data_IF_267327857867
#
_entry.id   IF_267327857867
#
_cell.length_a   1.000
_cell.length_b   1.000
_cell.length_c   1.000
_cell.angle_alpha   90.00
_cell.angle_beta   90.00
_cell.angle_gamma   90.00
#
_symmetry.space_group_name_H-M   'P 1'
#
loop_
_entity.id
_entity.type
_entity.pdbx_description
1 polymer ?
#
# COMPACT_ATOMS: atom_id res chain seq x y z
N UNK A 1 17.56 -3.72 -6.63
CA UNK A 1 16.82 -4.41 -8.09
C UNK A 1 15.19 -4.31 -8.47
N UNK A 2 15.48 -4.19 -9.61
CA UNK A 2 14.73 -3.86 -10.19
C UNK A 2 13.85 -5.39 -10.64
N UNK A 3 12.51 -5.40 -10.16
CA UNK A 3 11.14 -6.69 -10.53
C UNK A 3 11.25 -6.88 -11.81
N UNK A 4 11.42 -7.08 -12.70
CA UNK A 4 11.03 -7.21 -13.54
C UNK A 4 10.65 -8.62 -13.96
N UNK A 5 9.94 -9.21 -13.58
CA UNK A 5 9.57 -10.49 -14.05
C UNK A 5 8.26 -10.06 -14.60
N UNK A 6 9.23 -10.57 -15.90
CA UNK A 6 7.37 -10.64 -16.96
C UNK A 6 6.78 -11.82 -16.42
N UNK A 7 5.38 -11.04 -15.49
CA UNK A 7 4.63 -12.56 -15.57
C UNK A 7 4.47 -13.62 -16.78
N UNK A 8 4.37 -14.90 -16.51
CA UNK A 8 4.23 -15.78 -17.50
C UNK A 8 3.27 -15.80 -18.06
N UNK A 9 3.03 -15.33 -19.65
CA UNK A 9 2.20 -15.27 -20.37
C UNK A 9 1.01 -16.46 -20.31
N UNK A 10 1.41 -17.47 -20.08
CA UNK A 10 0.43 -18.63 -19.83
C UNK A 10 -0.58 -18.50 -18.53
N UNK A 11 0.34 -18.39 -17.83
CA UNK A 11 -0.29 -17.58 -16.07
C UNK A 11 -1.19 -17.03 -16.39
N UNK A 12 -0.68 -15.74 -17.38
CA UNK A 12 -1.77 -14.59 -17.59
C UNK A 12 -2.97 -15.22 -18.21
N UNK A 13 -3.05 -15.73 -19.12
CA UNK A 13 -4.16 -16.34 -20.08
C UNK A 13 -4.88 -16.95 -19.75
N UNK A 14 -4.60 -18.14 -18.44
CA UNK A 14 -5.62 -18.70 -17.54
C UNK A 14 -6.07 -17.77 -16.50
N UNK A 15 -5.51 -16.97 -15.94
CA UNK A 15 -6.80 -15.81 -15.11
C UNK A 15 -7.14 -15.38 -16.40
N UNK A 16 -6.99 -14.46 -17.77
CA UNK A 16 -7.91 -13.70 -18.58
C UNK A 16 -9.25 -14.63 -19.00
N UNK A 17 -9.33 -16.20 -19.14
CA UNK A 17 -9.37 -17.21 -19.84
C UNK A 17 -11.11 -17.19 -19.02
N UNK A 18 -10.76 -17.22 -17.35
CA UNK A 18 -12.03 -17.24 -16.47
C UNK A 18 -12.71 -15.97 -15.86
N UNK A 19 -12.16 -14.77 -15.72
CA UNK A 19 -12.17 -13.96 -15.49
C UNK A 19 -12.67 -12.79 -16.31
N UNK A 20 -12.57 -12.92 -17.58
CA UNK A 20 -13.19 -11.95 -18.48
C UNK A 20 -14.79 -12.58 -18.33
N UNK A 21 -15.14 -13.73 -18.48
CA UNK A 21 -16.34 -14.13 -18.55
C UNK A 21 -17.21 -14.36 -17.41
N UNK A 22 -16.78 -13.66 -16.56
CA UNK A 22 -16.61 -13.62 -14.60
C UNK A 22 -17.42 -15.08 -14.15
N UNK A 23 -16.04 -16.31 -14.89
CA UNK A 23 -17.00 -17.56 -14.61
C UNK A 23 -15.60 -17.81 -13.04
N UNK A 24 -15.11 -17.18 -12.18
CA UNK A 24 -14.26 -17.20 -11.41
C UNK A 24 -14.70 -17.67 -10.09
N UNK A 25 -16.10 -17.18 -10.24
CA UNK A 25 -16.87 -18.13 -8.64
C UNK A 25 -17.14 -19.45 -8.55
N UNK A 26 -17.41 -19.62 -10.33
CA UNK A 26 -18.04 -21.33 -10.05
C UNK A 26 -17.18 -22.19 -10.75
N UNK A 27 -15.51 -22.01 -11.20
CA UNK A 27 -15.12 -22.76 -12.02
C UNK A 27 -13.93 -23.56 -10.82
N UNK A 28 -13.82 -24.82 -11.32
CA UNK A 28 -13.34 -26.17 -10.61
C UNK A 28 -12.18 -25.28 -10.86
N UNK A 29 -10.85 -26.23 -9.77
CA UNK A 29 -9.74 -26.55 -10.03
C UNK A 29 -9.27 -26.98 -10.47
N UNK A 30 -9.88 -28.42 -10.91
CA UNK A 30 -9.74 -29.26 -12.14
C UNK A 30 -9.82 -28.35 -13.70
N UNK A 31 -10.92 -27.58 -13.57
CA UNK A 31 -10.87 -26.97 -15.01
C UNK A 31 -9.46 -26.16 -15.00
N UNK A 32 -9.22 -25.25 -13.84
CA UNK A 32 -7.75 -24.34 -13.68
C UNK A 32 -6.76 -25.56 -14.20
N UNK A 33 -6.32 -26.21 -13.69
CA UNK A 33 -5.42 -27.12 -13.68
C UNK A 33 -5.09 -28.12 -15.15
N UNK A 34 -6.69 -28.19 -16.16
CA UNK A 34 -6.76 -28.73 -17.17
C UNK A 34 -5.87 -27.84 -18.17
N UNK A 35 -6.64 -26.31 -17.78
CA UNK A 35 -6.45 -24.98 -18.90
C UNK A 35 -4.89 -24.91 -18.38
N UNK A 36 -4.52 -24.63 -17.88
CA UNK A 36 -3.07 -24.30 -17.20
C UNK A 36 -1.92 -25.32 -17.79
N UNK A 37 -1.83 -26.68 -17.76
CA UNK A 37 -1.32 -27.66 -18.30
C UNK A 37 -1.79 -27.89 -20.35
N UNK A 38 -2.87 -27.72 -20.49
CA UNK A 38 -3.06 -27.25 -22.33
C UNK A 38 -2.47 -26.47 -22.66
N UNK A 39 -1.98 -25.34 -21.90
CA UNK A 39 -0.37 -24.12 -22.10
C UNK A 39 0.60 -24.48 -22.35
N UNK A 40 0.99 -25.54 -21.56
CA UNK A 40 2.19 -25.92 -21.51
C UNK A 40 2.94 -25.59 -19.96
N UNK A 41 2.02 -25.61 -19.14
CA UNK A 41 2.40 -25.44 -17.68
C UNK A 41 2.61 -26.66 -17.05
N UNK A 42 3.50 -26.99 -16.09
CA UNK A 42 3.45 -27.77 -15.45
C UNK A 42 2.91 -27.47 -13.74
N UNK A 43 1.53 -28.17 -13.76
CA UNK A 43 1.15 -27.92 -12.59
C UNK A 43 1.51 -28.27 -11.16
N UNK A 44 1.82 -28.18 -10.52
CA UNK A 44 2.54 -28.68 -9.06
C UNK A 44 1.65 -29.11 -8.20
N UNK A 45 0.76 -27.74 -7.81
CA UNK A 45 -0.06 -27.51 -7.07
C UNK A 45 -1.54 -26.41 -7.98
N UNK A 46 -2.57 -27.25 -7.64
CA UNK A 46 -3.88 -25.96 -7.00
C UNK A 46 -4.59 -26.36 -5.78
N UNK A 47 -5.23 -25.30 -5.54
CA UNK A 47 -5.87 -24.95 -3.61
C UNK A 47 -6.34 -24.06 -3.53
N UNK A 48 -7.33 -24.58 -2.82
CA UNK A 48 -8.56 -23.15 -2.67
C UNK A 48 -7.89 -22.59 -1.68
N UNK A 49 -7.65 -21.20 -1.37
CA UNK A 49 -6.64 -20.73 0.14
C UNK A 49 -7.68 -19.37 0.18
N UNK A 50 -7.14 -18.89 1.49
CA UNK A 50 -7.68 -17.80 2.22
C UNK A 50 -6.82 -16.79 1.98
N UNK A 51 -7.06 -15.83 0.93
CA UNK A 51 -5.98 -14.60 1.00
C UNK A 51 -6.63 -13.34 1.50
N UNK A 52 -5.77 -12.21 1.80
CA UNK A 52 -5.91 -11.39 2.46
C UNK A 52 -5.71 -10.76 4.54
N UNK A 53 -5.89 -9.37 4.12
CA UNK A 53 -5.62 -9.34 6.18
C UNK A 53 -6.61 -9.15 6.41
N UNK A 54 -8.09 -7.91 6.06
CA UNK A 54 -9.27 -7.61 6.16
C UNK A 54 -9.84 -6.73 5.09
N UNK A 55 -10.90 -7.42 4.31
CA UNK A 55 -11.19 -9.03 4.28
C UNK A 55 -9.86 -10.02 4.00
N UNK A 56 -10.97 -10.95 4.60
CA UNK A 56 -9.91 -12.36 3.83
C UNK A 56 -11.19 -12.98 3.06
N UNK A 57 -10.35 -12.93 1.63
CA UNK A 57 -11.21 -13.21 0.23
C UNK A 57 -10.88 -14.97 0.11
N UNK A 58 -11.80 -15.87 -0.60
CA UNK A 58 -11.21 -17.06 -0.82
C UNK A 58 -10.66 -16.89 -2.23
N UNK A 59 -9.75 -17.46 -2.72
CA UNK A 59 -8.63 -17.26 -4.35
C UNK A 59 -8.10 -18.82 -4.14
N UNK A 60 -7.55 -19.01 -5.49
CA UNK A 60 -7.34 -20.29 -5.91
C UNK A 60 -6.18 -20.06 -6.44
N UNK A 61 -5.15 -20.97 -5.56
CA UNK A 61 -3.59 -21.00 -5.49
C UNK A 61 -3.15 -21.43 -6.73
N UNK A 62 -2.52 -21.07 -7.59
CA UNK A 62 -1.91 -22.06 -8.59
C UNK A 62 -0.14 -22.48 -8.30
N UNK A 63 0.26 -23.11 -8.22
CA UNK A 63 1.81 -23.60 -8.52
C UNK A 63 2.43 -24.04 -9.46
N UNK A 64 2.90 -23.58 -10.08
CA UNK A 64 3.57 -24.27 -11.71
C UNK A 64 4.74 -23.96 -11.60
N UNK A 65 6.11 -24.68 -12.94
CA UNK A 65 7.16 -24.41 -12.64
C UNK A 65 7.55 -23.10 -13.10
N UNK A 66 6.63 -22.25 -13.72
CA UNK A 66 6.83 -20.75 -14.48
C UNK A 66 6.49 -19.88 -12.96
N UNK A 67 6.05 -20.23 -11.70
CA UNK A 67 6.01 -19.72 -10.45
C UNK A 67 4.53 -19.95 -9.59
N UNK A 68 4.14 -19.07 -9.08
CA UNK A 68 2.91 -19.05 -8.33
C UNK A 68 1.52 -17.81 -8.42
N UNK A 69 0.65 -18.36 -8.60
CA UNK A 69 -0.32 -17.45 -8.97
C UNK A 69 -1.80 -17.47 -8.19
N UNK A 70 -2.15 -16.34 -8.14
CA UNK A 70 -3.67 -16.60 -7.09
C UNK A 70 -4.26 -15.70 -7.90
N UNK A 71 -5.84 -16.38 -8.14
CA UNK A 71 -6.82 -15.91 -8.78
C UNK A 71 -8.46 -15.76 -7.70
N UNK A 72 -8.43 -14.56 -7.71
CA UNK A 72 -9.62 -14.57 -6.57
C UNK A 72 -10.91 -14.80 -7.13
N UNK A 73 -11.84 -15.95 -5.67
CA UNK A 73 -13.11 -15.62 -6.25
C UNK A 73 -13.99 -14.91 -6.62
N UNK A 74 -13.72 -13.47 -5.79
CA UNK A 74 -14.62 -12.64 -5.87
C UNK A 74 -14.05 -11.06 -6.82
N UNK A 75 -14.74 -10.27 -7.23
CA UNK A 75 -14.22 -8.80 -7.28
C UNK A 75 -14.03 -8.09 -6.72
N UNK A 76 -13.24 -6.69 -6.38
CA UNK A 76 -13.15 -5.98 -5.19
C UNK A 76 -14.61 -5.04 -4.73
N UNK A 77 -15.43 -5.24 -6.31
CA UNK A 77 -16.74 -4.36 -6.25
C UNK A 77 -17.47 -5.35 -5.88
N UNK A 78 -17.51 -6.75 -5.55
CA UNK A 78 -18.45 -7.59 -5.08
C UNK A 78 -18.31 -8.02 -3.18
N UNK A 79 -16.94 -7.46 -3.07
CA UNK A 79 -16.71 -7.30 -1.45
C UNK A 79 -17.39 -6.79 -0.59
N UNK A 80 -18.81 -7.13 -0.54
CA UNK A 80 -19.45 -6.16 0.83
C UNK A 80 -18.14 -5.31 1.88
N UNK A 81 -17.76 -5.80 2.28
CA UNK A 81 -16.76 -5.16 3.82
C UNK A 81 -15.93 -4.18 3.20
N UNK A 82 -15.69 -4.32 1.57
CA UNK A 82 -14.70 -3.58 1.17
C UNK A 82 -15.51 -2.61 0.95
N UNK A 83 -16.26 -2.55 -0.14
CA UNK A 83 -17.04 -1.34 -0.59
C UNK A 83 -18.04 -0.43 0.76
N UNK A 84 -18.01 -1.40 1.88
CA UNK A 84 -18.89 -0.52 3.20
C UNK A 84 -17.83 0.27 3.99
N UNK A 85 -16.56 0.01 3.38
CA UNK A 85 -14.91 0.76 3.96
C UNK A 85 -14.01 1.79 3.08
N UNK A 86 -14.81 1.97 1.72
CA UNK A 86 -14.54 2.61 0.49
C UNK A 86 -14.76 3.74 0.63
N UNK A 87 -16.03 4.15 1.22
CA UNK A 87 -17.19 5.74 1.39
C UNK A 87 -16.19 6.13 2.66
N UNK A 88 -16.00 5.91 3.90
CA UNK A 88 -14.92 5.93 5.10
C UNK A 88 -13.96 6.28 5.12
N UNK A 89 -12.96 5.40 3.92
CA UNK A 89 -11.93 5.43 3.18
C UNK A 89 -11.35 6.73 2.75
N UNK A 90 -12.55 6.90 1.81
CA UNK A 90 -12.58 7.49 0.92
C UNK A 90 -12.58 8.96 1.80
N UNK A 91 -13.53 9.60 2.40
CA UNK A 91 -14.48 10.65 3.42
C UNK A 91 -12.91 10.86 4.12
N UNK A 92 -12.07 9.78 4.62
CA UNK A 92 -10.93 10.20 5.79
C UNK A 92 -9.99 10.53 4.44
N UNK A 93 -9.58 10.07 3.78
CA UNK A 93 -8.62 10.65 2.55
C UNK A 93 -8.76 12.01 2.21
N UNK A 94 -10.35 12.63 1.71
CA UNK A 94 -10.41 13.92 1.82
C UNK A 94 -10.44 14.58 2.47
N UNK A 95 -10.58 14.58 3.69
CA UNK A 95 -10.72 14.81 5.33
C UNK A 95 -9.44 15.39 5.10
N UNK A 96 -8.19 14.16 5.54
CA UNK A 96 -6.57 14.82 5.20
C UNK A 96 -6.22 15.54 4.17
N UNK A 97 -6.93 15.16 3.20
CA UNK A 97 -6.61 16.13 2.02
C UNK A 97 -7.19 17.82 2.18
N UNK A 98 -8.06 17.69 2.50
CA UNK A 98 -8.74 18.85 3.09
C UNK A 98 -8.75 19.82 3.95
N UNK A 99 -7.98 18.60 5.20
CA UNK A 99 -7.04 19.77 6.48
C UNK A 99 -5.99 20.13 5.87
N UNK A 100 -5.28 21.79 5.59
CA UNK A 100 -4.65 22.02 5.46
C UNK A 100 -3.43 22.26 6.20
N UNK A 101 -2.76 20.82 6.65
CA UNK A 101 -1.45 20.25 7.38
C UNK A 101 -0.92 21.79 6.92
N UNK A 102 -0.82 22.07 8.01
CA UNK A 102 0.73 23.06 7.95
C UNK A 102 1.76 22.87 7.18
N UNK A 103 1.70 23.33 6.31
CA UNK A 103 2.89 22.92 4.86
C UNK A 103 4.10 23.90 6.19
N UNK A 104 4.75 22.92 6.91
CA UNK A 104 6.47 24.26 7.12
C UNK A 104 6.33 24.95 6.36
N UNK A 105 6.30 26.25 6.49
CA UNK A 105 6.41 27.41 5.90
C UNK A 105 8.07 27.15 5.04
N UNK A 106 8.30 27.21 3.68
CA UNK A 106 9.22 26.69 2.91
C UNK A 106 10.19 27.90 3.62
N UNK A 107 11.46 28.04 4.68
CA UNK A 107 12.07 28.96 5.00
C UNK A 107 13.04 28.57 4.46
N UNK A 108 13.11 29.59 3.85
CA UNK A 108 14.60 29.54 2.96
C UNK A 108 15.90 29.28 4.03
N UNK A 109 17.14 29.44 3.70
CA UNK A 109 18.22 29.18 4.39
C UNK A 109 18.81 30.58 4.91
N UNK A 110 18.37 31.28 4.03
CA UNK A 110 18.50 33.02 4.16
C UNK A 110 17.73 33.21 5.27
N UNK A 111 16.31 32.85 5.53
CA UNK A 111 15.62 33.18 6.52
C UNK A 111 15.71 32.94 7.82
N UNK A 112 16.23 31.71 8.03
CA UNK A 112 16.68 30.91 9.14
C UNK A 112 17.85 31.28 9.29
N UNK A 113 18.87 31.81 8.48
CA UNK A 113 19.90 32.93 8.69
C UNK A 113 19.70 34.01 9.63
N UNK A 114 18.89 34.96 9.05
CA UNK A 114 18.18 36.05 9.65
C UNK A 114 17.44 36.11 10.84
N UNK A 115 16.88 35.58 11.13
CA UNK A 115 16.10 34.95 12.21
C UNK A 115 16.97 34.48 13.34
N UNK A 116 18.64 34.31 13.04
CA UNK A 116 19.56 33.46 14.08
C UNK A 116 20.45 34.77 13.88
N UNK A 117 20.71 35.46 13.19
CA UNK A 117 21.20 36.86 13.29
C UNK A 117 20.65 38.04 14.21
N UNK A 118 19.08 38.03 13.85
CA UNK A 118 17.98 39.74 14.42
C UNK A 118 18.16 38.80 16.27
N UNK A 119 18.05 37.55 16.20
CA UNK A 119 18.33 36.86 17.84
C UNK A 119 19.45 37.63 18.73
N UNK A 120 20.63 37.41 17.81
CA UNK A 120 22.06 37.76 18.31
C UNK A 120 22.48 36.17 18.89
N UNK A 121 21.63 35.15 18.59
CA UNK A 121 22.24 33.61 18.89
C UNK A 121 23.27 33.31 18.73
N UNK A 122 24.15 33.15 19.12
CA UNK A 122 25.84 32.83 18.74
C UNK A 122 25.24 31.01 18.62
N UNK A 123 24.60 30.69 17.35
CA UNK A 123 24.68 28.58 17.21
C UNK A 123 25.79 27.85 17.68
N UNK A 124 26.59 28.41 17.37
CA UNK A 124 27.95 27.91 17.79
C UNK A 124 28.72 27.94 19.14
N UNK A 125 28.35 28.40 20.04
CA UNK A 125 28.54 28.67 21.80
C UNK A 125 27.25 27.59 21.79
N UNK A 126 26.97 25.97 21.82
CA UNK A 126 26.94 25.09 22.32
C UNK A 126 27.13 25.17 24.48
N UNK A 127 27.67 26.35 24.85
CA UNK A 127 27.37 26.23 26.26
C UNK A 127 25.79 25.75 26.66
N UNK A 128 25.90 25.16 27.56
CA UNK A 128 24.39 24.99 28.41
C UNK A 128 24.09 25.91 29.09
N UNK A 129 22.76 26.26 28.69
CA UNK A 129 22.36 27.79 29.26
C UNK A 129 21.58 26.68 30.36
N UNK A 130 21.20 27.44 31.38
CA UNK A 130 20.72 26.54 32.66
C UNK A 130 19.12 26.97 32.49
N UNK A 131 18.82 25.60 32.23
CA UNK A 131 17.19 25.92 31.81
C UNK A 131 16.40 26.11 33.24
N UNK A 132 16.67 26.43 34.34
CA UNK A 132 15.72 26.89 35.17
C UNK A 132 15.81 27.93 34.95
N UNK A 133 16.97 28.92 34.72
CA UNK A 133 16.93 30.65 34.34
C UNK A 133 16.71 30.84 33.39
N UNK A 134 16.54 30.28 32.30
CA UNK A 134 15.57 30.54 30.92
C UNK A 134 14.07 30.56 31.15
N UNK A 135 13.43 29.67 31.96
CA UNK A 135 12.11 29.19 32.13
C UNK A 135 11.34 30.22 32.96
N UNK A 136 12.42 30.57 33.63
CA UNK A 136 11.59 31.87 35.37
C UNK A 136 11.86 33.37 34.26
N UNK A 137 12.67 33.59 32.94
CA UNK A 137 12.68 34.91 32.41
C UNK A 137 11.33 34.26 31.55
N UNK A 138 10.77 33.53 30.88
CA UNK A 138 10.18 33.54 29.84
C UNK A 138 8.52 33.59 30.78
N UNK A 139 8.63 32.98 32.37
CA UNK A 139 6.89 33.44 32.75
C UNK A 139 6.59 34.53 33.69
N UNK A 140 8.15 35.63 33.44
CA UNK A 140 8.43 36.83 33.79
C UNK A 140 7.69 37.78 32.98
N UNK A 141 7.39 37.04 31.26
CA UNK A 141 7.46 38.29 30.65
C UNK A 141 5.81 38.24 30.33
#
# INVERSE_FOLDING_TARGET
MAINEKTNKHIRATWDRFNKPNKMSIVTLGEIKDFAEKRGLIVESVEEVDFGYNPRIKAIQIKTNEGTALYPRQKLGEIDLYNQNVQPNQDYEHFWNSVDWFMPMFMTHGDINHGIEVSRLNVRGHRHSNKRLIQERFETL
#
